data_IF_434523625735
#
_entry.id   IF_434523625735
#
_cell.length_a   1.000
_cell.length_b   1.000
_cell.length_c   1.000
_cell.angle_alpha   90.00
_cell.angle_beta   90.00
_cell.angle_gamma   90.00
#
_symmetry.space_group_name_H-M   'P 1'
#
loop_
_entity.id
_entity.type
_entity.pdbx_description
1 polymer ?
#
# COMPACT_ATOMS: atom_id res chain seq x y z
N UNK A 1 -11.90 17.83 -30.44
CA UNK A 1 -11.13 18.18 -29.08
C UNK A 1 -11.16 19.16 -28.39
N UNK A 2 -11.65 19.74 -26.85
CA UNK A 2 -11.56 21.63 -26.57
C UNK A 2 -9.99 21.26 -25.89
N UNK A 3 -9.25 22.94 -26.73
CA UNK A 3 -7.91 23.20 -27.01
C UNK A 3 -7.43 23.30 -25.52
N UNK A 4 -8.06 24.34 -24.64
CA UNK A 4 -7.39 24.52 -23.84
C UNK A 4 -8.40 24.55 -22.58
N UNK A 5 -8.22 24.39 -21.22
CA UNK A 5 -9.11 24.26 -20.24
C UNK A 5 -8.97 25.17 -18.90
N UNK A 6 -9.19 26.43 -19.26
CA UNK A 6 -8.90 27.57 -18.07
C UNK A 6 -9.63 26.95 -16.76
N UNK A 7 -8.08 26.98 -15.70
CA UNK A 7 -8.65 26.19 -14.98
C UNK A 7 -8.35 27.43 -13.79
N UNK A 8 -8.36 29.04 -13.75
CA UNK A 8 -8.08 29.77 -13.17
C UNK A 8 -9.47 29.86 -12.04
N UNK A 9 -10.65 29.28 -11.98
CA UNK A 9 -11.42 29.47 -11.04
C UNK A 9 -11.65 28.24 -10.44
N UNK A 10 -10.53 27.07 -10.63
CA UNK A 10 -11.02 25.87 -9.93
C UNK A 10 -10.79 25.85 -8.35
N UNK A 11 -12.01 25.59 -7.86
CA UNK A 11 -12.28 25.02 -6.68
C UNK A 11 -11.63 23.35 -5.97
N UNK A 12 -10.67 24.18 -5.12
CA UNK A 12 -10.08 21.99 -4.65
C UNK A 12 -11.13 21.29 -4.22
N UNK A 13 -10.94 20.51 -4.60
CA UNK A 13 -11.81 19.59 -4.51
C UNK A 13 -12.33 19.16 -2.45
N UNK A 14 -13.32 19.00 -2.06
CA UNK A 14 -13.43 18.91 -0.50
C UNK A 14 -13.19 17.84 0.04
N UNK A 15 -13.38 16.68 -1.01
CA UNK A 15 -12.86 15.32 -0.76
C UNK A 15 -11.56 14.87 -1.12
N UNK A 16 -11.02 16.03 -2.00
CA UNK A 16 -9.19 15.51 -2.01
C UNK A 16 -8.43 15.48 -0.68
N UNK A 17 -8.96 15.83 0.34
CA UNK A 17 -7.76 15.68 1.78
C UNK A 17 -8.78 13.96 2.16
N UNK A 18 -9.93 13.44 1.91
CA UNK A 18 -10.17 11.92 2.18
C UNK A 18 -10.12 11.13 1.08
N UNK A 19 -9.41 11.72 0.34
CA UNK A 19 -8.23 10.62 -0.62
C UNK A 19 -6.62 10.17 0.32
N UNK A 20 -6.94 9.04 1.32
CA UNK A 20 -5.96 8.60 1.89
C UNK A 20 -4.55 8.52 0.74
N UNK A 21 -3.94 9.39 1.43
CA UNK A 21 -2.56 10.00 0.96
C UNK A 21 -1.93 8.55 0.27
N UNK A 22 -1.30 7.80 -0.70
CA UNK A 22 -1.11 6.73 -1.02
C UNK A 22 0.44 6.67 -1.29
N UNK A 23 1.17 7.09 0.14
CA UNK A 23 2.30 6.97 0.52
C UNK A 23 3.14 6.23 -0.01
N UNK A 24 3.86 5.81 -1.17
CA UNK A 24 4.41 4.86 -1.94
C UNK A 24 6.31 4.86 -0.67
N UNK A 25 5.51 3.21 -0.48
CA UNK A 25 7.49 3.38 0.37
C UNK A 25 8.08 2.09 -0.31
N UNK A 26 9.44 2.69 -0.75
CA UNK A 26 10.33 1.46 -0.97
C UNK A 26 11.10 0.74 -0.16
N UNK A 27 10.71 -0.53 0.49
CA UNK A 27 11.05 -1.67 1.32
C UNK A 27 12.00 -2.50 0.71
N UNK A 28 13.36 -2.89 1.27
CA UNK A 28 13.94 -3.72 1.25
C UNK A 28 13.30 -4.92 1.32
N UNK A 29 12.94 -6.26 1.05
CA UNK A 29 12.93 -7.71 1.67
C UNK A 29 13.69 -8.16 1.06
N UNK A 30 13.40 -9.54 1.49
CA UNK A 30 14.38 -10.45 1.30
C UNK A 30 13.46 -11.59 0.70
N UNK A 31 14.44 -12.33 -0.64
CA UNK A 31 13.80 -13.17 -1.50
C UNK A 31 13.11 -14.07 -1.05
N UNK A 32 13.56 -14.74 0.12
CA UNK A 32 12.47 -16.17 0.69
C UNK A 32 11.06 -15.13 1.16
N UNK A 33 10.87 -13.83 1.62
CA UNK A 33 9.52 -13.32 1.93
C UNK A 33 9.14 -13.23 1.14
N UNK A 34 9.55 -12.43 0.07
CA UNK A 34 8.84 -12.59 -1.33
C UNK A 34 8.49 -13.64 -2.11
N UNK A 35 8.78 -14.80 -2.12
CA UNK A 35 8.84 -15.92 -2.77
C UNK A 35 7.23 -16.80 -2.24
N UNK A 36 7.18 -16.07 -1.01
CA UNK A 36 6.68 -16.70 0.22
C UNK A 36 4.98 -15.74 -0.01
N UNK A 37 4.66 -14.61 -0.46
CA UNK A 37 4.11 -13.25 -0.37
C UNK A 37 3.42 -14.02 -1.43
N UNK A 38 4.12 -14.54 -2.47
CA UNK A 38 3.93 -15.00 -3.96
C UNK A 38 3.36 -16.15 -4.01
N UNK A 39 3.65 -17.23 -3.37
CA UNK A 39 3.15 -18.80 -3.25
C UNK A 39 1.74 -18.56 -2.48
N UNK A 40 1.73 -17.29 -1.79
CA UNK A 40 -0.02 -16.98 -0.83
C UNK A 40 -0.63 -16.87 -1.55
N UNK A 41 -0.15 -15.25 -2.47
CA UNK A 41 -1.27 -14.73 -3.51
C UNK A 41 -1.87 -15.84 -4.69
N UNK A 42 -0.91 -17.00 -5.31
CA UNK A 42 -1.58 -18.05 -6.05
C UNK A 42 -2.70 -18.34 -5.53
N UNK A 43 -2.66 -19.01 -3.91
CA UNK A 43 -3.72 -19.60 -3.50
C UNK A 43 -4.99 -18.85 -3.41
N UNK A 44 -4.61 -17.59 -2.86
CA UNK A 44 -5.73 -16.42 -1.94
C UNK A 44 -6.32 -15.79 -3.55
N UNK A 45 -5.49 -15.96 -4.38
CA UNK A 45 -6.13 -14.91 -5.80
C UNK A 45 -5.93 -13.43 -5.33
N UNK A 46 -5.24 -12.82 -4.31
CA UNK A 46 -5.10 -11.47 -4.02
C UNK A 46 -3.34 -11.49 -3.90
N UNK A 47 -3.08 -10.00 -5.42
CA UNK A 47 -2.27 -9.99 -4.73
C UNK A 47 -0.93 -9.66 -3.75
N UNK A 48 0.11 -10.43 -3.97
CA UNK A 48 1.12 -10.17 -3.22
C UNK A 48 1.50 -8.86 -2.38
N UNK A 49 1.85 -7.79 -2.88
CA UNK A 49 1.68 -6.71 -2.68
C UNK A 49 0.41 -6.14 -1.32
N UNK A 50 -0.77 -6.59 -1.40
CA UNK A 50 -1.95 -6.63 -0.81
C UNK A 50 -1.91 -7.60 0.17
N UNK A 51 -1.30 -8.78 -0.31
CA UNK A 51 -1.36 -9.63 1.36
C UNK A 51 -0.09 -8.74 2.47
N UNK A 52 0.80 -8.22 1.96
CA UNK A 52 2.15 -7.75 2.22
C UNK A 52 1.28 -6.69 3.13
N UNK A 53 0.37 -5.82 2.69
CA UNK A 53 0.12 -4.82 3.39
C UNK A 53 -1.00 -5.17 4.69
N UNK A 54 -2.13 -6.73 4.28
CA UNK A 54 -2.56 -6.54 4.99
C UNK A 54 -2.16 -6.91 6.38
N UNK A 55 -1.10 -7.74 6.12
CA UNK A 55 0.03 -8.57 7.34
C UNK A 55 0.33 -7.87 7.90
N UNK A 56 0.92 -6.28 7.31
CA UNK A 56 1.65 -5.18 8.18
C UNK A 56 0.28 -4.45 8.94
N UNK A 57 -0.83 -4.60 8.58
CA UNK A 57 -1.86 -3.69 9.40
C UNK A 57 -2.23 -4.75 10.25
N UNK A 58 -2.25 -6.09 10.00
CA UNK A 58 -2.50 -7.13 11.28
C UNK A 58 -1.49 -6.31 12.18
N UNK A 59 -0.29 -6.72 11.97
CA UNK A 59 0.89 -6.14 13.22
C UNK A 59 0.91 -5.23 14.04
N UNK A 60 0.17 -4.31 13.64
CA UNK A 60 0.10 -3.00 13.78
C UNK A 60 -1.04 -3.42 15.04
N UNK A 61 -2.42 -3.71 14.27
CA UNK A 61 -3.77 -3.86 15.55
C UNK A 61 -3.42 -5.10 16.59
N UNK A 62 -2.71 -5.92 15.97
CA UNK A 62 -1.96 -6.97 17.08
C UNK A 62 -1.13 -6.56 18.22
N UNK A 63 -0.64 -5.02 17.93
CA UNK A 63 0.95 -4.61 18.63
C UNK A 63 1.82 -5.57 18.60
N UNK A 64 1.93 -6.44 17.64
CA UNK A 64 3.52 -7.26 17.71
C UNK A 64 5.06 -6.76 17.84
N UNK A 65 5.61 -7.39 18.61
CA UNK A 65 6.65 -6.42 18.45
C UNK A 65 7.48 -7.68 17.52
N UNK A 66 8.82 -7.61 16.80
CA UNK A 66 9.67 -7.93 16.42
C UNK A 66 10.69 -9.01 17.43
N UNK A 67 10.81 -10.34 17.23
CA UNK A 67 11.44 -10.92 18.52
C UNK A 67 13.55 -10.81 18.32
N UNK A 68 13.86 -9.43 18.84
CA UNK A 68 15.50 -9.32 18.09
C UNK A 68 16.08 -10.16 18.63
N UNK A 69 16.49 -11.68 18.61
CA UNK A 69 17.61 -12.31 18.89
C UNK A 69 18.71 -11.33 18.26
N UNK A 70 19.84 -11.49 19.26
CA UNK A 70 21.38 -10.85 18.97
C UNK A 70 22.18 -11.87 18.58
#
# INVERSE_FOLDING_TARGET
MKNEYDFSQGIKNPYARNLKEKKVVTIRIEDDTIAYFKSLSDDTGLPYQTLINLYLKDCVEQKRKPKIAW
#
